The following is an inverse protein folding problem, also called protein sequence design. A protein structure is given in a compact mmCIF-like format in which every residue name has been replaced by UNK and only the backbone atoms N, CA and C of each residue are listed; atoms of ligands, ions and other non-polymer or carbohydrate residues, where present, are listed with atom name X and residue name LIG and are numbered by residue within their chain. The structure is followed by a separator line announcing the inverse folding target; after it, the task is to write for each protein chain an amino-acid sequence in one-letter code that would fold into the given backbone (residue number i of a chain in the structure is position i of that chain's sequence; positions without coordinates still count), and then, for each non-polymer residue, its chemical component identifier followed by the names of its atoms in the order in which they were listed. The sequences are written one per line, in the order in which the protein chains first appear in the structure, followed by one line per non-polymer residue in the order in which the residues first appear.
data_IF_341960482579
#
_entry.id   IF_341960482579
#
_cell.length_a   1.000
_cell.length_b   1.000
_cell.length_c   1.000
_cell.angle_alpha   90.00
_cell.angle_beta   90.00
_cell.angle_gamma   90.00
#
_symmetry.space_group_name_H-M   'P 1'
#
loop_
_entity.id
_entity.type
_entity.pdbx_description
1 polymer ?
#
# COMPACT_ATOMS: atom_id res chain seq x y z
N UNK A 1 -35.30 51.96 -61.22
CA UNK A 1 -34.28 50.97 -61.85
C UNK A 1 -33.76 49.94 -60.62
N UNK A 2 -35.06 48.86 -60.61
CA UNK A 2 -34.89 47.12 -60.92
C UNK A 2 -33.86 46.66 -59.62
N UNK A 3 -34.25 45.83 -58.67
CA UNK A 3 -34.12 44.63 -58.39
C UNK A 3 -32.78 43.89 -58.06
N UNK A 4 -32.99 42.52 -57.03
CA UNK A 4 -31.82 41.72 -57.31
C UNK A 4 -30.48 41.66 -55.91
N UNK A 5 -30.47 41.00 -55.11
CA UNK A 5 -31.06 39.41 -55.10
C UNK A 5 -30.34 38.92 -53.52
N UNK A 6 -30.77 37.99 -52.81
CA UNK A 6 -31.02 37.01 -51.61
C UNK A 6 -29.15 36.75 -50.81
N UNK A 7 -29.21 35.79 -49.87
CA UNK A 7 -28.05 36.29 -49.11
C UNK A 7 -27.41 34.32 -49.24
N UNK A 8 -26.16 33.59 -50.11
CA UNK A 8 -25.67 33.13 -49.99
C UNK A 8 -25.52 32.35 -48.62
N UNK A 9 -26.12 31.41 -47.96
CA UNK A 9 -25.51 30.88 -46.64
C UNK A 9 -24.51 29.90 -47.30
N UNK A 10 -23.39 30.06 -46.21
CA UNK A 10 -22.08 29.25 -46.40
C UNK A 10 -22.50 27.75 -45.97
N UNK A 11 -21.78 26.90 -46.68
CA UNK A 11 -21.60 25.52 -46.58
C UNK A 11 -21.14 24.71 -45.39
N UNK A 12 -20.20 26.10 -44.46
CA UNK A 12 -19.36 25.50 -43.76
C UNK A 12 -19.56 25.23 -41.82
N UNK A 13 -20.95 25.66 -42.18
CA UNK A 13 -21.50 25.28 -40.39
C UNK A 13 -21.97 23.96 -40.54
N UNK A 14 -21.85 23.28 -41.38
CA UNK A 14 -22.86 21.80 -41.16
C UNK A 14 -22.02 20.49 -41.03
N UNK A 15 -20.07 21.21 -41.20
CA UNK A 15 -19.31 20.06 -41.34
C UNK A 15 -18.70 20.21 -39.70
N UNK A 16 -18.38 21.29 -39.04
CA UNK A 16 -18.56 21.29 -37.53
C UNK A 16 -19.11 21.22 -37.18
N UNK A 17 -20.80 21.11 -37.27
CA UNK A 17 -21.78 20.12 -36.36
C UNK A 17 -21.98 18.81 -36.58
N UNK A 18 -21.24 18.55 -37.53
CA UNK A 18 -21.16 16.85 -38.00
C UNK A 18 -20.06 15.97 -37.33
N UNK A 19 -18.91 16.80 -37.02
CA UNK A 19 -17.87 16.77 -36.10
C UNK A 19 -17.89 17.16 -34.45
N UNK A 20 -19.49 17.01 -34.00
CA UNK A 20 -19.51 17.19 -32.71
C UNK A 20 -20.99 16.54 -32.35
N UNK A 21 -20.51 14.93 -32.28
CA UNK A 21 -21.74 13.54 -32.06
C UNK A 21 -21.13 12.37 -31.90
N UNK A 22 -19.98 12.43 -31.59
CA UNK A 22 -19.07 11.31 -31.00
C UNK A 22 -17.74 11.65 -30.26
N UNK A 23 -18.52 11.94 -29.00
CA UNK A 23 -17.34 11.51 -27.99
C UNK A 23 -17.91 10.65 -27.03
N UNK A 24 -18.17 9.27 -28.03
CA UNK A 24 -18.56 8.14 -26.98
C UNK A 24 -17.16 8.22 -25.84
N UNK A 25 -17.50 8.56 -24.43
CA UNK A 25 -17.09 8.67 -23.22
C UNK A 25 -15.91 6.92 -23.27
N UNK A 26 -14.69 7.41 -23.68
CA UNK A 26 -13.67 6.86 -23.81
C UNK A 26 -13.08 6.52 -22.16
N UNK A 27 -13.29 5.21 -21.81
CA UNK A 27 -12.18 5.19 -20.17
C UNK A 27 -11.36 3.91 -20.29
N UNK A 28 -10.73 3.78 -19.45
CA UNK A 28 -9.51 2.82 -19.45
C UNK A 28 -10.05 1.05 -20.04
N UNK A 29 -11.58 1.07 -19.35
CA UNK A 29 -12.10 0.17 -19.43
C UNK A 29 -12.73 0.10 -21.23
N UNK A 30 -13.03 1.00 -22.14
CA UNK A 30 -13.89 1.05 -23.08
C UNK A 30 -12.86 1.25 -24.20
N UNK A 31 -11.56 1.47 -23.80
CA UNK A 31 -10.58 2.30 -24.74
C UNK A 31 -9.64 1.02 -25.47
N UNK A 32 -10.04 -0.08 -24.81
CA UNK A 32 -9.68 -1.69 -25.63
C UNK A 32 -10.65 -2.13 -26.13
N UNK A 33 -10.55 -2.88 -27.28
CA UNK A 33 -11.59 -3.61 -27.84
C UNK A 33 -12.01 -4.89 -26.89
N UNK A 34 -12.39 -5.68 -26.04
CA UNK A 34 -12.39 -6.66 -25.01
C UNK A 34 -13.39 -7.10 -25.43
N UNK A 35 -13.66 -9.06 -25.90
CA UNK A 35 -14.35 -9.83 -26.71
C UNK A 35 -15.26 -10.67 -25.29
N UNK A 36 -14.63 -10.76 -24.22
CA UNK A 36 -14.77 -11.19 -23.29
C UNK A 36 -14.44 -11.08 -21.85
N UNK A 37 -15.48 -11.65 -21.05
CA UNK A 37 -15.53 -11.20 -19.36
C UNK A 37 -13.89 -10.94 -19.42
N UNK A 38 -13.03 -12.23 -19.80
CA UNK A 38 -12.10 -12.24 -18.92
C UNK A 38 -10.84 -11.22 -19.64
N UNK A 39 -10.53 -10.91 -20.71
CA UNK A 39 -9.94 -9.82 -21.00
C UNK A 39 -10.52 -8.33 -20.49
N UNK A 40 -11.85 -8.37 -20.02
CA UNK A 40 -12.44 -6.90 -19.52
C UNK A 40 -11.62 -7.14 -17.89
N UNK A 41 -11.86 -7.91 -17.57
CA UNK A 41 -11.44 -8.25 -16.10
C UNK A 41 -10.28 -7.79 -16.08
N UNK A 42 -9.28 -7.87 -16.71
CA UNK A 42 -8.27 -7.99 -16.95
C UNK A 42 -7.76 -6.52 -17.44
N UNK A 43 -8.07 -5.48 -17.72
CA UNK A 43 -7.75 -4.19 -18.53
C UNK A 43 -7.40 -3.80 -16.94
N UNK A 44 -8.11 -3.47 -15.96
CA UNK A 44 -8.31 -2.93 -14.41
C UNK A 44 -9.07 -3.21 -13.68
N UNK A 45 -8.86 -3.28 -12.17
CA UNK A 45 -9.39 -3.30 -11.05
C UNK A 45 -10.72 -2.63 -11.12
N UNK A 46 -10.81 -1.73 -11.57
CA UNK A 46 -12.18 -0.99 -11.76
C UNK A 46 -13.36 -1.15 -12.91
N UNK A 47 -12.75 -2.17 -13.85
CA UNK A 47 -13.36 -2.49 -15.13
C UNK A 47 -14.52 -3.87 -14.79
N UNK A 48 -15.55 -3.80 -15.16
CA UNK A 48 -16.33 -4.46 -14.78
C UNK A 48 -17.11 -5.20 -15.90
N UNK A 49 -17.38 -6.32 -16.34
CA UNK A 49 -18.22 -7.36 -17.47
C UNK A 49 -19.76 -7.29 -17.13
N UNK A 50 -20.59 -6.93 -18.20
CA UNK A 50 -21.81 -7.27 -18.59
C UNK A 50 -22.27 -8.58 -18.54
N UNK A 51 -22.54 -9.46 -18.14
CA UNK A 51 -22.77 -11.08 -18.51
C UNK A 51 -24.03 -11.10 -18.85
N UNK A 52 -25.42 -9.91 -19.16
CA UNK A 52 -26.51 -10.23 -19.48
C UNK A 52 -27.02 -10.30 -20.79
N UNK A 53 -27.52 -11.06 -20.98
CA UNK A 53 -28.13 -11.60 -22.79
C UNK A 53 -29.19 -10.53 -22.94
N UNK A 54 -29.05 -9.77 -24.22
CA UNK A 54 -29.89 -8.64 -24.58
C UNK A 54 -29.93 -7.37 -23.73
N UNK A 55 -29.05 -7.11 -23.04
CA UNK A 55 -28.94 -6.02 -22.19
C UNK A 55 -27.82 -4.78 -23.05
N UNK A 56 -28.32 -3.77 -24.00
CA UNK A 56 -27.36 -2.60 -23.62
C UNK A 56 -25.92 -2.78 -25.12
N UNK A 57 -26.35 -1.93 -26.20
CA UNK A 57 -25.65 -1.51 -27.60
C UNK A 57 -24.11 -1.04 -27.55
N UNK A 58 -23.72 -0.86 -26.40
CA UNK A 58 -22.30 0.17 -26.27
C UNK A 58 -21.23 -0.73 -26.11
N UNK A 59 -21.29 -0.80 -24.62
CA UNK A 59 -19.92 -2.24 -24.40
C UNK A 59 -20.16 -3.11 -23.48
N UNK A 60 -20.14 -3.97 -23.61
CA UNK A 60 -19.86 -5.22 -22.25
C UNK A 60 -18.82 -4.91 -21.27
N UNK A 61 -17.89 -4.03 -21.82
CA UNK A 61 -16.52 -3.98 -20.37
C UNK A 61 -17.15 -2.43 -20.19
N UNK A 62 -16.69 -2.01 -19.19
CA UNK A 62 -16.76 -0.53 -18.98
C UNK A 62 -16.52 -0.75 -16.71
N UNK A 63 -16.85 0.91 -16.87
CA UNK A 63 -16.91 1.19 -15.53
C UNK A 63 -17.87 0.23 -14.74
N UNK A 64 -18.79 -0.20 -13.64
CA UNK A 64 -19.42 -0.82 -12.99
C UNK A 64 -20.60 0.28 -13.03
N UNK A 65 -20.65 1.74 -13.02
CA UNK A 65 -21.33 2.48 -12.74
C UNK A 65 -21.82 3.18 -14.26
N UNK A 66 -20.70 2.81 -15.45
CA UNK A 66 -21.40 2.93 -16.82
C UNK A 66 -22.22 1.72 -17.19
N UNK A 67 -21.63 0.61 -16.51
CA UNK A 67 -22.64 -1.04 -17.31
C UNK A 67 -24.15 -0.41 -16.33
N UNK A 68 -24.16 -0.16 -14.99
CA UNK A 68 -25.55 0.54 -14.32
C UNK A 68 -26.26 1.27 -15.83
N UNK A 69 -25.77 2.32 -15.70
CA UNK A 69 -26.70 3.60 -16.20
C UNK A 69 -26.89 2.95 -17.68
N UNK A 70 -25.80 2.42 -18.15
CA UNK A 70 -26.69 1.49 -19.59
C UNK A 70 -27.52 0.46 -19.70
N UNK A 71 -27.80 0.11 -18.28
CA UNK A 71 -29.07 -1.23 -18.28
C UNK A 71 -28.98 -1.72 -18.08
N UNK A 72 -27.51 -2.60 -17.65
CA UNK A 72 -27.11 -3.61 -17.23
C UNK A 72 -27.33 -4.44 -15.52
N UNK A 73 -28.24 -5.10 -15.71
CA UNK A 73 -28.75 -6.12 -14.13
C UNK A 73 -27.36 -5.99 -13.08
N UNK A 74 -27.25 -5.43 -11.79
CA UNK A 74 -26.60 -5.59 -11.23
C UNK A 74 -26.08 -6.76 -10.76
N UNK A 75 -27.22 -7.92 -11.14
CA UNK A 75 -26.84 -9.75 -10.91
C UNK A 75 -25.54 -10.04 -12.08
N UNK A 76 -25.92 -9.38 -13.02
CA UNK A 76 -24.91 -9.86 -14.32
C UNK A 76 -23.95 -8.88 -14.66
N UNK A 77 -23.05 -8.34 -13.54
CA UNK A 77 -22.08 -7.80 -13.88
C UNK A 77 -20.83 -8.41 -12.60
N UNK A 78 -20.16 -8.77 -13.65
CA UNK A 78 -18.97 -9.93 -13.04
C UNK A 78 -18.03 -8.68 -12.95
N UNK A 79 -17.10 -8.48 -11.89
CA UNK A 79 -16.26 -7.85 -11.62
C UNK A 79 -14.53 -8.66 -11.33
N UNK A 80 -13.42 -8.72 -11.25
CA UNK A 80 -12.26 -9.23 -10.79
C UNK A 80 -12.42 -9.15 -9.42
N UNK A 81 -11.73 -10.57 -9.25
CA UNK A 81 -12.23 -10.77 -7.97
C UNK A 81 -12.11 -10.12 -6.59
N UNK A 82 -13.09 -9.47 -6.03
CA UNK A 82 -13.08 -8.53 -5.28
C UNK A 82 -12.50 -9.28 -3.45
N UNK A 83 -11.49 -8.91 -3.58
CA UNK A 83 -10.71 -9.77 -3.06
C UNK A 83 -10.20 -8.98 -1.17
N UNK A 84 -10.52 -9.31 -0.37
CA UNK A 84 -10.55 -8.67 1.08
C UNK A 84 -9.00 -7.85 0.95
N UNK A 85 -8.77 -6.42 1.51
CA UNK A 85 -7.61 -5.84 1.61
C UNK A 85 -7.15 -5.40 2.78
N UNK A 86 -6.57 -5.45 3.90
CA UNK A 86 -5.89 -4.74 5.36
C UNK A 86 -4.94 -4.05 4.52
N UNK A 87 -5.10 -2.46 4.64
CA UNK A 87 -4.10 -1.43 4.68
C UNK A 87 -4.03 -0.77 6.41
N UNK A 88 -3.00 -1.50 6.76
CA UNK A 88 -2.13 -0.48 7.77
C UNK A 88 -1.02 0.78 7.64
N UNK A 89 -1.53 1.44 8.22
CA UNK A 89 -0.72 2.91 7.45
C UNK A 89 0.30 3.45 8.88
N UNK A 90 1.63 2.84 8.71
CA UNK A 90 2.49 3.08 9.62
C UNK A 90 3.17 4.43 9.38
N UNK A 91 3.11 5.81 10.32
CA UNK A 91 3.57 6.80 10.11
C UNK A 91 4.57 7.20 10.74
N UNK A 92 5.94 7.68 10.51
CA UNK A 92 6.30 8.67 11.38
C UNK A 92 6.20 10.00 11.56
N UNK A 93 6.17 10.08 13.20
CA UNK A 93 5.51 10.96 14.19
C UNK A 93 6.51 11.51 14.60
N UNK A 94 7.63 12.36 13.92
CA UNK A 94 9.07 13.32 13.89
C UNK A 94 8.20 14.54 13.65
N UNK A 95 9.20 15.58 13.93
CA UNK A 95 8.64 17.18 13.99
C UNK A 95 8.88 17.14 12.24
N UNK A 96 9.97 16.63 11.58
CA UNK A 96 9.72 16.87 10.22
C UNK A 96 8.81 16.29 9.42
N UNK A 97 8.07 15.17 10.09
CA UNK A 97 6.66 14.95 9.19
C UNK A 97 5.64 16.07 9.22
N UNK A 98 5.61 16.93 10.06
CA UNK A 98 4.42 17.55 10.49
C UNK A 98 3.34 18.00 8.99
N UNK A 99 4.06 18.49 8.23
CA UNK A 99 3.36 18.68 7.19
C UNK A 99 2.94 17.71 6.51
N UNK A 100 3.65 15.96 6.02
CA UNK A 100 3.00 15.34 6.07
C UNK A 100 1.70 14.82 6.19
N UNK A 101 1.80 14.90 7.74
CA UNK A 101 0.65 14.90 8.79
C UNK A 101 -0.84 15.55 8.48
N UNK A 102 -0.44 16.75 8.05
CA UNK A 102 -1.70 17.43 7.50
C UNK A 102 -2.41 16.77 6.52
N UNK A 103 -1.74 16.53 5.69
CA UNK A 103 -1.95 15.79 4.41
C UNK A 103 -2.39 14.75 4.56
N UNK A 104 -2.16 13.65 5.42
CA UNK A 104 -2.20 12.38 5.45
C UNK A 104 -4.28 12.38 6.06
N UNK A 105 -3.88 13.79 7.04
CA UNK A 105 -5.70 13.94 7.34
C UNK A 105 -6.74 14.16 6.24
N UNK A 106 -6.55 14.94 5.16
CA UNK A 106 -6.97 15.36 3.78
C UNK A 106 -7.45 14.44 3.13
N UNK A 107 -6.43 13.30 3.02
CA UNK A 107 -5.76 11.98 2.04
C UNK A 107 -6.87 11.00 2.61
N UNK A 108 -7.03 10.80 3.95
CA UNK A 108 -7.95 9.95 4.54
C UNK A 108 -8.91 9.17 3.82
N UNK A 109 -9.59 10.47 3.59
CA UNK A 109 -11.24 10.21 2.67
C UNK A 109 -10.77 9.84 1.14
N UNK A 110 -9.78 10.55 0.74
CA UNK A 110 -9.50 9.97 -1.04
C UNK A 110 -8.92 8.47 -1.20
N UNK A 111 -8.20 8.47 -0.38
CA UNK A 111 -7.11 6.93 0.06
C UNK A 111 -8.36 6.06 -0.04
N UNK A 112 -9.46 6.17 1.21
CA UNK A 112 -10.16 5.57 1.34
C UNK A 112 -11.40 5.13 0.40
N UNK A 113 -11.63 6.41 -0.77
CA UNK A 113 -12.48 6.36 -1.93
C UNK A 113 -11.64 5.77 -3.28
N UNK A 114 -10.34 6.29 -3.08
CA UNK A 114 -9.30 5.26 -3.95
C UNK A 114 -9.03 3.41 -4.16
N UNK A 115 -9.08 3.51 -3.27
CA UNK A 115 -8.48 1.86 -2.63
C UNK A 115 -10.12 1.35 -2.35
N UNK A 116 -11.78 1.98 -2.42
CA UNK A 116 -13.13 1.07 -2.56
C UNK A 116 -13.03 1.17 -4.31
N UNK A 117 -12.67 1.52 -4.27
CA UNK A 117 -12.80 1.32 -6.48
C UNK A 117 -11.51 0.27 -7.14
N UNK A 118 -10.93 -0.18 -5.69
CA UNK A 118 -10.56 -1.13 -6.43
C UNK A 118 -10.71 -2.59 -5.57
N UNK A 119 -11.30 -2.80 -4.13
CA UNK A 119 -11.59 -3.42 -3.31
C UNK A 119 -12.87 -3.22 -2.50
N UNK A 120 -14.08 -3.88 -2.83
CA UNK A 120 -15.51 -3.17 -1.53
C UNK A 120 -15.22 -3.89 -0.12
N UNK A 121 -14.11 -4.49 0.19
CA UNK A 121 -13.91 -5.46 1.44
C UNK A 121 -12.42 -4.71 1.69
N UNK A 122 -12.74 -3.55 2.04
CA UNK A 122 -10.92 -2.50 3.07
C UNK A 122 -11.25 -2.66 4.22
N UNK A 123 -10.08 -2.74 4.77
CA UNK A 123 -10.67 -2.32 6.55
C UNK A 123 -8.38 -1.18 6.44
N UNK A 124 -8.84 -0.45 7.00
CA UNK A 124 -7.93 0.67 7.16
C UNK A 124 -7.39 0.83 8.77
N UNK A 125 -6.15 1.13 9.17
CA UNK A 125 -5.46 0.97 10.33
C UNK A 125 -4.38 2.03 10.90
N UNK A 126 -4.23 2.85 11.76
CA UNK A 126 -3.18 3.62 11.92
C UNK A 126 -1.87 3.23 13.26
N UNK A 127 -0.79 3.04 12.69
CA UNK A 127 0.32 3.61 13.42
C UNK A 127 1.14 4.15 13.64
N UNK A 128 1.34 4.82 14.43
CA UNK A 128 2.43 5.81 14.77
C UNK A 128 3.88 5.77 15.41
N UNK A 129 5.11 6.36 14.77
CA UNK A 129 6.39 5.81 15.94
C UNK A 129 7.12 7.29 15.54
N UNK A 130 8.11 7.54 16.46
CA UNK A 130 9.21 8.60 16.66
C UNK A 130 10.57 7.81 17.23
N UNK A 131 10.74 7.54 18.11
CA UNK A 131 12.11 6.52 18.49
C UNK A 131 11.94 6.62 20.22
N UNK A 132 12.45 5.34 20.38
CA UNK A 132 13.24 4.67 21.53
C UNK A 132 12.92 5.75 22.85
N UNK A 133 11.88 6.10 23.51
CA UNK A 133 11.94 7.44 24.81
C UNK A 133 13.14 7.19 25.69
N UNK A 134 14.54 7.44 25.52
CA UNK A 134 15.62 7.02 26.83
C UNK A 134 16.70 7.98 25.69
N UNK A 135 17.77 8.74 26.91
CA UNK A 135 18.95 8.98 26.06
C UNK A 135 19.56 8.12 25.32
N UNK A 136 20.33 8.62 24.24
CA UNK A 136 20.52 9.65 23.71
C UNK A 136 19.75 9.99 22.96
N UNK A 137 18.82 9.36 22.49
CA UNK A 137 17.43 10.11 21.30
C UNK A 137 16.75 10.87 22.01
N UNK A 138 16.09 10.71 22.89
CA UNK A 138 15.03 11.92 23.71
C UNK A 138 16.23 12.85 24.67
N UNK A 139 15.85 14.29 24.32
CA UNK A 139 15.96 15.40 25.16
C UNK A 139 15.46 14.88 26.58
N UNK A 140 16.36 15.30 27.62
CA UNK A 140 16.11 14.86 28.97
C UNK A 140 16.08 15.67 29.95
N UNK A 141 16.74 16.79 29.31
CA UNK A 141 17.30 18.38 30.02
C UNK A 141 16.59 19.40 29.40
N UNK A 142 15.87 20.45 30.28
CA UNK A 142 15.36 20.55 31.26
C UNK A 142 14.05 19.76 31.24
N UNK A 143 13.51 19.30 32.59
CA UNK A 143 12.54 18.65 32.64
C UNK A 143 11.21 18.84 31.78
N UNK A 144 10.93 20.20 31.89
CA UNK A 144 9.79 20.43 30.50
C UNK A 144 9.93 20.18 29.49
N UNK A 145 11.41 19.42 29.26
CA UNK A 145 11.48 18.58 27.63
C UNK A 145 11.07 17.62 27.56
N UNK A 146 11.02 16.46 28.68
CA UNK A 146 9.68 15.20 28.38
C UNK A 146 8.31 15.80 28.50
N UNK A 147 7.83 16.21 28.57
CA UNK A 147 6.62 16.83 28.78
C UNK A 147 5.72 17.33 27.48
N UNK A 148 7.07 18.09 27.05
CA UNK A 148 7.08 19.16 25.64
C UNK A 148 8.47 19.01 25.17
N UNK A 149 8.58 18.03 24.05
CA UNK A 149 9.88 18.64 23.52
C UNK A 149 9.93 19.48 22.42
N UNK A 150 8.96 20.15 22.31
CA UNK A 150 8.86 21.16 21.80
C UNK A 150 8.84 22.32 22.53
N UNK A 151 9.03 22.23 23.76
CA UNK A 151 8.88 23.94 24.34
C UNK A 151 9.30 24.84 23.89
N UNK A 152 10.44 24.70 23.00
CA UNK A 152 11.41 25.88 22.67
C UNK A 152 10.36 26.26 21.78
N UNK A 153 9.71 26.09 20.93
CA UNK A 153 8.98 26.25 19.58
C UNK A 153 7.39 26.68 20.49
N UNK A 154 6.78 27.94 19.46
CA UNK A 154 5.43 28.66 19.14
C UNK A 154 4.09 27.51 19.90
N UNK A 155 4.32 26.10 19.19
CA UNK A 155 3.79 25.25 19.37
C UNK A 155 3.94 24.15 20.39
N UNK A 156 3.08 23.40 21.26
CA UNK A 156 3.75 22.22 21.95
C UNK A 156 3.80 20.97 21.25
N UNK A 157 4.37 19.79 21.73
CA UNK A 157 4.03 18.42 21.09
C UNK A 157 4.27 18.15 22.06
N UNK A 158 3.36 16.26 21.80
CA UNK A 158 3.29 15.66 22.59
C UNK A 158 4.31 15.11 23.06
N UNK A 159 4.68 14.20 24.62
CA UNK A 159 6.14 13.63 24.58
C UNK A 159 6.78 12.70 23.60
N UNK A 160 7.48 12.06 23.45
CA UNK A 160 8.55 11.41 22.85
C UNK A 160 8.01 9.50 22.88
N UNK A 161 7.66 9.08 22.05
CA UNK A 161 7.04 7.26 21.83
C UNK A 161 7.94 6.63 21.34
N UNK A 162 7.70 5.15 21.81
CA UNK A 162 8.31 4.56 20.41
C UNK A 162 7.44 4.22 19.39
N UNK A 163 6.57 3.22 19.83
CA UNK A 163 5.60 3.15 18.59
C UNK A 163 3.84 2.96 19.54
N UNK A 164 3.20 3.29 18.99
CA UNK A 164 1.19 3.24 19.10
C UNK A 164 0.49 2.60 17.83
N UNK A 165 0.16 1.74 18.25
CA UNK A 165 -1.08 1.55 17.63
C UNK A 165 -2.46 2.33 18.07
N UNK A 166 -2.51 3.15 16.91
CA UNK A 166 -3.68 4.16 17.24
C UNK A 166 -4.45 4.07 16.63
N UNK A 167 -4.93 3.41 15.25
CA UNK A 167 -6.28 2.99 15.21
C UNK A 167 -5.82 1.25 14.69
N UNK A 168 -6.82 0.49 15.19
CA UNK A 168 -6.87 -1.02 14.67
C UNK A 168 -7.49 -1.22 13.22
N UNK A 169 -7.28 -2.38 12.58
CA UNK A 169 -7.36 -2.23 11.15
C UNK A 169 -9.24 -1.96 11.44
N UNK A 170 -9.85 -1.46 10.70
CA UNK A 170 -11.20 -1.17 10.60
C UNK A 170 -12.12 -0.63 10.05
N UNK A 171 -13.20 -0.99 9.30
CA UNK A 171 -14.14 -0.61 8.25
C UNK A 171 -14.70 1.25 7.87
N UNK A 172 -14.40 1.28 9.64
CA UNK A 172 -14.76 3.01 9.94
C UNK A 172 -13.49 3.31 10.20
N UNK A 173 -13.23 4.60 8.88
CA UNK A 173 -11.96 5.64 8.94
C UNK A 173 -12.79 6.59 10.15
N UNK A 174 -12.69 6.44 11.31
CA UNK A 174 -12.59 7.40 12.32
C UNK A 174 -11.03 8.24 12.17
N UNK A 175 -11.55 9.29 12.58
CA UNK A 175 -9.94 10.42 12.26
C UNK A 175 -9.94 10.69 13.75
N UNK A 176 -8.86 10.41 14.17
CA UNK A 176 -8.15 10.61 15.28
C UNK A 176 -7.21 11.81 15.47
N UNK A 177 -7.63 12.91 15.81
CA UNK A 177 -6.19 13.62 16.12
C UNK A 177 -4.81 13.87 16.82
N UNK A 178 -3.95 13.17 15.86
CA UNK A 178 -2.76 13.15 16.11
C UNK A 178 -2.10 13.96 16.01
N UNK A 179 -0.34 14.47 16.55
CA UNK A 179 0.53 15.61 16.71
C UNK A 179 1.72 14.72 16.43
N UNK A 180 2.41 15.40 15.48
CA UNK A 180 3.83 14.95 15.84
C UNK A 180 4.98 15.28 17.09
N UNK A 181 5.83 14.63 17.54
CA UNK A 181 6.65 14.70 18.62
C UNK A 181 7.94 15.19 18.28
N UNK A 182 9.04 15.27 19.10
CA UNK A 182 10.25 15.14 18.18
C UNK A 182 11.64 14.63 19.45
N UNK A 183 12.54 13.98 18.64
CA UNK A 183 13.66 13.40 19.07
C UNK A 183 14.56 14.00 18.77
N UNK A 184 16.38 13.76 19.56
CA UNK A 184 17.28 14.52 19.00
C UNK A 184 17.91 13.91 17.91
N UNK A 185 18.24 12.90 17.67
CA UNK A 185 18.84 12.39 16.36
C UNK A 185 18.02 12.49 15.44
N UNK A 186 18.39 11.42 14.02
CA UNK A 186 18.07 11.69 12.61
C UNK A 186 17.45 10.41 12.03
N UNK A 187 18.21 8.97 12.06
CA UNK A 187 17.28 8.28 12.08
C UNK A 187 16.47 7.74 13.30
N UNK A 188 15.44 6.85 13.28
CA UNK A 188 14.06 6.90 13.60
C UNK A 188 13.63 5.37 13.95
N UNK A 189 12.98 5.29 15.11
CA UNK A 189 12.50 3.73 15.56
C UNK A 189 11.63 3.05 14.57
N UNK A 190 11.34 3.13 13.07
CA UNK A 190 10.57 2.78 12.33
C UNK A 190 10.68 1.43 12.40
N UNK A 191 11.57 0.45 12.34
CA UNK A 191 11.75 -0.90 12.59
C UNK A 191 11.10 -1.52 13.75
N UNK A 192 11.33 -0.80 14.80
CA UNK A 192 10.60 -1.50 15.88
C UNK A 192 9.19 -1.67 15.77
N UNK A 193 8.36 -0.72 15.35
CA UNK A 193 7.10 -0.27 14.61
C UNK A 193 6.51 -1.08 13.51
N UNK A 194 7.49 -1.61 12.58
CA UNK A 194 7.25 -2.35 11.88
C UNK A 194 7.17 -3.56 12.32
N UNK A 195 7.76 -4.16 12.76
CA UNK A 195 8.00 -5.38 13.53
C UNK A 195 6.85 -5.67 15.04
N UNK A 196 6.46 -4.66 15.29
CA UNK A 196 5.27 -4.68 16.38
C UNK A 196 4.07 -4.66 15.72
N UNK A 197 3.79 -4.13 14.61
CA UNK A 197 2.90 -4.21 13.71
C UNK A 197 2.52 -5.38 13.10
N UNK A 198 3.60 -6.53 12.81
CA UNK A 198 3.95 -7.67 11.86
C UNK A 198 3.32 -8.23 13.07
N UNK A 199 3.56 -8.35 14.21
CA UNK A 199 3.87 -10.10 15.19
C UNK A 199 2.46 -9.84 16.11
N UNK A 200 2.13 -8.65 16.39
CA UNK A 200 0.74 -8.21 17.14
C UNK A 200 -0.46 -8.22 16.81
N UNK A 201 -1.08 -9.37 16.05
CA UNK A 201 -1.80 -9.69 14.85
C UNK A 201 -3.31 -9.80 15.58
N UNK A 202 -3.62 -9.50 16.67
CA UNK A 202 -4.82 -9.61 17.54
C UNK A 202 -4.84 -7.90 17.79
N UNK A 203 -3.79 -7.10 18.05
CA UNK A 203 -4.15 -5.94 18.80
C UNK A 203 -4.11 -4.96 16.98
N UNK A 204 -3.39 -5.14 15.91
CA UNK A 204 -3.78 -4.76 14.87
C UNK A 204 -5.15 -5.12 13.95
N UNK A 205 -5.65 -6.44 14.47
CA UNK A 205 -6.66 -6.79 13.45
C UNK A 205 -6.28 -7.71 12.38
N UNK A 206 -5.33 -8.42 11.97
CA UNK A 206 -5.16 -8.75 10.83
C UNK A 206 -5.93 -9.83 10.07
N UNK A 207 -7.24 -9.64 9.14
CA UNK A 207 -7.70 -11.08 8.76
C UNK A 207 -6.82 -12.21 8.24
N UNK A 208 -7.31 -13.00 8.46
CA UNK A 208 -6.80 -14.54 8.29
C UNK A 208 -7.01 -14.91 6.51
N UNK A 209 -7.55 -14.36 5.90
CA UNK A 209 -8.22 -14.24 4.21
C UNK A 209 -8.27 -12.95 3.68
N UNK A 210 -7.28 -12.10 4.30
CA UNK A 210 -7.10 -10.63 3.13
C UNK A 210 -5.73 -10.66 3.00
N UNK A 211 -5.49 -9.66 1.93
CA UNK A 211 -4.12 -8.77 0.92
C UNK A 211 -3.82 -8.45 2.41
N UNK A 212 -2.79 -8.11 3.27
CA UNK A 212 -2.50 -7.22 3.92
C UNK A 212 -0.99 -6.31 3.04
N UNK A 213 -1.27 -4.99 3.59
CA UNK A 213 -0.34 -4.01 3.31
C UNK A 213 0.04 -3.12 4.19
N UNK A 214 1.13 -3.43 4.90
CA UNK A 214 2.26 -2.18 5.79
C UNK A 214 2.50 -0.86 5.08
N UNK A 215 1.81 0.17 5.22
CA UNK A 215 2.37 0.74 4.43
C UNK A 215 3.58 1.77 5.64
N UNK A 216 5.17 1.59 5.49
CA UNK A 216 5.88 2.65 5.99
C UNK A 216 6.35 3.87 5.41
N UNK A 217 6.03 5.05 6.43
CA UNK A 217 6.23 6.03 5.60
C UNK A 217 7.07 7.15 6.42
N UNK A 218 8.38 7.38 5.97
CA UNK A 218 9.18 8.08 6.65
C UNK A 218 10.25 9.06 5.66
N UNK A 219 10.59 10.21 6.33
CA UNK A 219 10.96 10.97 5.55
C UNK A 219 13.13 10.85 5.58
N UNK A 220 13.53 10.34 6.74
CA UNK A 220 15.02 9.63 7.32
C UNK A 220 14.55 8.11 6.98
N UNK A 221 15.74 7.41 7.48
CA UNK A 221 16.20 6.41 7.79
C UNK A 221 15.84 5.85 9.19
N UNK A 222 16.10 4.79 9.32
CA UNK A 222 15.34 3.66 10.35
C UNK A 222 16.57 3.36 11.16
N UNK A 223 16.97 3.18 12.07
CA UNK A 223 17.94 2.50 13.12
C UNK A 223 17.64 0.89 13.27
N UNK A 224 18.49 0.29 13.35
CA UNK A 224 19.12 -1.28 12.96
C UNK A 224 19.39 -1.94 14.36
N UNK A 225 19.19 -3.21 14.37
CA UNK A 225 19.58 -3.67 15.57
C UNK A 225 21.55 -3.57 16.04
N UNK A 226 21.36 -3.77 17.06
CA UNK A 226 23.02 -2.95 17.88
C UNK A 226 23.05 -1.45 17.89
N UNK A 227 22.43 -0.71 17.03
CA UNK A 227 21.88 0.94 17.08
C UNK A 227 21.93 1.43 19.01
N UNK A 228 21.20 0.45 18.76
CA UNK A 228 20.17 0.18 20.56
C UNK A 228 21.54 0.34 21.86
N UNK A 229 22.87 -0.03 21.68
CA UNK A 229 23.73 -0.28 22.21
C UNK A 229 23.99 1.35 23.02
N UNK A 230 24.01 2.36 21.86
CA UNK A 230 24.32 3.55 22.25
C UNK A 230 23.32 4.17 23.71
N UNK A 231 22.39 3.31 23.79
CA UNK A 231 21.30 3.96 24.86
C UNK A 231 21.47 3.10 25.93
N UNK A 232 22.56 2.40 25.64
CA UNK A 232 22.84 0.97 27.19
C UNK A 232 21.68 0.16 26.35
N UNK A 233 20.98 -0.62 25.88
CA UNK A 233 20.39 -1.26 25.56
C UNK A 233 20.90 -2.48 24.65
N UNK A 234 20.97 -3.90 25.23
CA UNK A 234 22.12 -4.45 24.55
C UNK A 234 21.37 -5.85 24.46
N UNK A 235 20.28 -6.01 25.06
CA UNK A 235 19.49 -7.01 24.71
C UNK A 235 18.95 -7.21 23.33
N UNK A 236 18.99 -8.44 22.50
CA UNK A 236 18.43 -8.52 21.36
C UNK A 236 16.81 -8.28 21.09
N UNK A 237 16.45 -7.70 20.07
CA UNK A 237 15.22 -8.40 19.79
C UNK A 237 14.80 -9.28 19.92
N UNK A 238 13.45 -10.12 20.44
CA UNK A 238 13.29 -11.19 20.64
C UNK A 238 12.12 -11.87 19.33
N UNK A 239 11.16 -10.83 18.84
CA UNK A 239 10.60 -10.95 17.61
C UNK A 239 8.52 -10.83 17.98
N UNK A 240 8.59 -11.11 19.39
CA UNK A 240 7.60 -11.33 19.91
C UNK A 240 6.41 -9.72 19.53
N UNK A 241 4.90 -9.82 20.27
CA UNK A 241 4.45 -8.62 20.36
C UNK A 241 3.98 -8.50 21.96
N UNK A 242 4.20 -7.30 21.89
CA UNK A 242 4.77 -6.00 22.92
C UNK A 242 3.94 -5.09 23.46
N UNK A 243 3.24 -5.11 22.39
CA UNK A 243 1.63 -3.79 22.60
C UNK A 243 0.78 -4.04 23.86
N UNK A 244 1.02 -3.47 24.88
CA UNK A 244 0.18 -2.87 26.37
C UNK A 244 -1.19 -2.57 25.68
N UNK A 245 -1.89 -2.62 27.19
CA UNK A 245 -3.59 -2.03 26.86
C UNK A 245 -3.71 -0.77 26.62
N UNK A 246 -2.96 0.39 26.33
CA UNK A 246 -2.97 1.42 26.21
C UNK A 246 -2.26 1.45 24.70
N UNK A 247 -2.39 1.00 24.08
CA UNK A 247 -1.50 0.59 22.33
C UNK A 247 -0.45 0.87 22.62
N UNK A 248 0.65 0.80 23.29
CA UNK A 248 1.57 0.97 23.03
C UNK A 248 2.97 0.18 23.21
N UNK A 249 4.14 0.33 22.80
CA UNK A 249 5.40 -0.82 22.76
C UNK A 249 5.59 -0.53 23.73
N UNK A 250 5.45 -1.12 25.16
CA UNK A 250 5.93 -1.35 26.92
C UNK A 250 7.60 -2.24 26.69
N UNK A 251 8.21 -2.63 25.76
CA UNK A 251 9.47 -2.94 25.48
C UNK A 251 10.81 -1.90 24.59
N UNK A 252 10.03 -0.60 24.33
CA UNK A 252 10.81 0.40 23.41
C UNK A 252 12.23 0.64 24.30
N UNK A 253 12.02 0.44 25.45
CA UNK A 253 13.42 1.00 26.13
C UNK A 253 13.81 -0.29 26.55
N UNK A 254 13.77 -1.40 26.14
CA UNK A 254 14.15 -2.85 26.89
C UNK A 254 15.00 -3.55 25.79
N UNK A 255 14.36 -3.89 24.77
CA UNK A 255 15.19 -4.82 23.69
C UNK A 255 15.52 -3.36 22.56
N UNK A 256 16.58 -4.04 21.77
CA UNK A 256 17.21 -3.12 20.71
C UNK A 256 16.10 -3.20 19.56
N UNK A 257 17.05 -2.53 18.26
CA UNK A 257 15.67 -2.99 17.36
C UNK A 257 16.13 -3.87 16.49
N UNK A 258 15.28 -4.55 15.80
CA UNK A 258 15.03 -5.88 15.45
C UNK A 258 16.08 -5.60 13.92
N UNK A 259 16.42 -7.33 13.28
CA UNK A 259 17.07 -6.62 12.41
C UNK A 259 16.84 -7.22 10.82
N UNK A 260 17.14 -6.65 10.15
CA UNK A 260 16.48 -6.91 8.82
C UNK A 260 15.81 -8.53 8.47
N UNK A 261 17.10 -9.75 8.93
CA UNK A 261 16.56 -11.21 8.31
C UNK A 261 15.55 -11.23 9.53
N UNK A 262 15.07 -10.89 10.64
CA UNK A 262 13.85 -11.36 11.60
C UNK A 262 12.90 -10.27 11.33
N UNK A 263 12.86 -9.06 10.29
CA UNK A 263 11.67 -8.57 9.73
C UNK A 263 11.39 -8.96 8.47
N UNK A 264 12.41 -10.18 7.99
CA UNK A 264 11.73 -10.45 6.82
C UNK A 264 11.37 -11.71 7.10
N UNK A 265 11.76 -12.48 7.76
CA UNK A 265 10.93 -13.76 8.47
C UNK A 265 9.77 -13.64 8.86
N UNK A 266 9.70 -12.79 9.83
CA UNK A 266 8.60 -11.70 10.62
C UNK A 266 7.28 -11.42 9.29
N UNK A 267 7.86 -11.12 8.54
CA UNK A 267 6.71 -10.68 7.02
C UNK A 267 6.38 -11.89 6.89
N UNK A 268 7.22 -12.51 6.61
CA UNK A 268 6.62 -14.23 5.60
C UNK A 268 5.78 -14.73 6.43
N UNK A 269 5.87 -15.13 7.61
CA UNK A 269 5.45 -15.89 8.39
C UNK A 269 4.22 -15.32 8.57
N UNK A 270 3.59 -14.24 8.65
CA UNK A 270 2.39 -13.32 8.93
C UNK A 270 2.04 -12.77 7.43
N UNK A 271 2.52 -13.83 6.20
CA UNK A 271 1.89 -12.82 5.42
C UNK A 271 1.53 -11.29 4.94
N UNK A 272 2.81 -10.51 5.53
CA UNK A 272 2.41 -9.10 5.15
C UNK A 272 3.39 -8.37 4.09
N UNK A 273 2.92 -7.73 3.01
CA UNK A 273 3.26 -6.71 2.37
C UNK A 273 3.80 -5.60 2.70
N UNK A 274 5.45 -5.48 2.76
CA UNK A 274 5.91 -3.94 3.50
C UNK A 274 6.21 -3.04 1.88
N UNK A 275 5.41 -2.05 1.77
CA UNK A 275 5.46 -0.92 1.21
C UNK A 275 6.48 0.17 1.88
N UNK A 276 7.46 0.37 1.09
CA UNK A 276 8.53 1.81 1.94
C UNK A 276 8.13 2.86 1.03
N UNK A 277 7.18 3.51 1.32
CA UNK A 277 7.04 5.08 0.98
C UNK A 277 7.44 6.48 1.62
N UNK A 278 9.00 6.32 1.02
CA UNK A 278 9.83 7.36 1.81
C UNK A 278 10.26 8.62 0.52
N UNK A 279 10.24 9.83 1.30
CA UNK A 279 10.97 10.74 0.50
C UNK A 279 12.35 10.38 -0.54
N UNK A 280 12.73 11.05 -1.27
CA UNK A 280 13.88 11.02 -2.31
C UNK A 280 14.99 10.74 -1.96
N UNK A 281 15.11 11.23 -1.00
CA UNK A 281 16.55 11.57 -0.29
C UNK A 281 17.13 9.57 0.42
N UNK A 282 15.91 9.05 0.95
CA UNK A 282 15.83 7.77 1.43
C UNK A 282 15.72 6.74 0.64
N UNK A 283 15.32 7.11 -0.63
CA UNK A 283 15.03 5.82 -1.96
C UNK A 283 15.85 4.99 -1.67
N UNK A 284 17.21 5.61 -2.50
CA UNK A 284 18.07 4.53 -2.67
C UNK A 284 18.37 3.71 -1.48
N UNK A 285 18.26 3.85 -0.16
CA UNK A 285 18.69 2.86 0.85
C UNK A 285 17.43 1.81 1.29
N UNK A 286 15.92 2.67 1.53
CA UNK A 286 15.06 1.65 1.40
C UNK A 286 14.81 0.29 -0.17
N UNK A 287 15.92 1.29 -1.14
CA UNK A 287 15.80 -0.10 -2.12
C UNK A 287 16.77 -0.99 -1.85
N UNK A 288 17.57 -0.78 -1.37
CA UNK A 288 18.91 -1.86 -0.95
C UNK A 288 18.14 -2.53 0.09
N UNK A 289 17.02 -2.12 1.08
CA UNK A 289 16.70 -3.14 2.15
C UNK A 289 15.56 -4.26 1.18
N UNK A 290 14.72 -3.35 0.28
CA UNK A 290 13.98 -3.98 -0.57
C UNK A 290 14.75 -5.64 -1.41
N UNK A 291 15.72 -4.75 -1.85
CA UNK A 291 16.57 -6.18 -2.15
C UNK A 291 16.73 -7.64 -0.99
N UNK A 292 16.92 -7.27 0.31
CA UNK A 292 16.76 -8.07 1.45
C UNK A 292 15.41 -8.52 1.83
N UNK A 293 14.89 -7.79 1.80
CA UNK A 293 13.16 -8.34 1.97
C UNK A 293 12.15 -8.62 1.37
N UNK A 294 12.12 -10.08 0.48
CA UNK A 294 11.09 -10.26 -1.07
C UNK A 294 9.88 -9.87 -0.92
N UNK A 295 9.15 -9.23 -1.48
CA UNK A 295 8.08 -8.82 -1.53
C UNK A 295 7.97 -7.63 -1.26
N UNK A 296 8.72 -7.34 -0.90
CA UNK A 296 8.72 -5.20 -0.46
C UNK A 296 9.07 -4.74 -1.49
N UNK A 297 8.06 -3.20 -1.40
CA UNK A 297 8.04 -2.26 -2.49
C UNK A 297 8.54 -1.22 -1.97
N UNK A 298 9.23 -0.41 -3.28
CA UNK A 298 9.57 0.96 -2.43
C UNK A 298 8.79 2.12 -3.51
N UNK A 299 8.25 2.69 -3.03
CA UNK A 299 7.39 4.37 -3.24
C UNK A 299 8.41 5.86 -2.91
N UNK A 300 8.13 6.35 -4.00
CA UNK A 300 8.69 8.19 -3.99
C UNK A 300 7.83 9.05 -3.42
N UNK A 301 7.45 8.80 -2.05
CA UNK A 301 7.17 10.18 -1.44
C UNK A 301 7.15 11.29 -1.91
N UNK A 302 6.42 12.37 -2.22
CA UNK A 302 6.52 13.47 -2.43
C UNK A 302 6.53 13.97 -1.18
N UNK A 303 7.49 15.47 -0.98
CA UNK A 303 7.68 16.24 0.23
C UNK A 303 6.78 16.36 0.67
N UNK A 304 5.49 16.07 0.36
CA UNK A 304 3.83 16.64 0.26
C UNK A 304 2.77 15.13 0.41
N UNK A 305 3.30 14.24 0.43
CA UNK A 305 2.22 12.97 0.55
C UNK A 305 1.37 12.94 -0.52
N UNK A 306 1.24 13.94 -1.41
CA UNK A 306 -0.03 14.29 -2.23
C UNK A 306 -0.22 12.95 -3.36
N UNK A 307 1.40 12.08 -3.79
CA UNK A 307 0.77 10.78 -4.00
C UNK A 307 0.79 9.14 -3.77
N UNK A 308 0.87 9.28 -2.27
CA UNK A 308 0.83 8.36 -1.44
C UNK A 308 -0.51 7.34 -1.92
N UNK A 309 -1.49 7.90 -2.33
CA UNK A 309 -2.76 6.85 -2.57
C UNK A 309 -2.10 6.49 -4.44
N UNK A 310 -1.68 7.16 -5.24
CA UNK A 310 -1.26 6.42 -6.64
C UNK A 310 -0.09 5.51 -6.34
N UNK A 311 0.96 5.72 -5.01
CA UNK A 311 1.98 4.76 -4.78
C UNK A 311 1.02 3.37 -4.22
N UNK A 312 0.44 3.76 -3.58
CA UNK A 312 -0.42 2.41 -3.21
C UNK A 312 -0.51 1.73 -3.75
N UNK A 313 -1.57 2.46 -4.80
CA UNK A 313 -2.46 1.33 -6.17
C UNK A 313 -0.97 0.55 -6.53
N UNK A 314 -0.04 1.52 -7.04
CA UNK A 314 0.58 1.20 -8.20
C UNK A 314 1.63 -0.22 -7.49
N UNK A 315 1.91 -0.36 -6.03
CA UNK A 315 2.48 -1.01 -5.39
C UNK A 315 1.87 -2.60 -5.08
N UNK A 316 0.58 -1.69 -5.21
CA UNK A 316 -0.39 -2.84 -4.97
C UNK A 316 -0.29 -3.99 -5.69
N UNK A 317 -0.59 -2.92 -7.18
CA UNK A 317 -1.04 -3.56 -8.54
C UNK A 317 0.24 -4.60 -8.89
N UNK A 318 1.77 -3.94 -8.38
CA UNK A 318 3.09 -4.73 -8.73
C UNK A 318 3.01 -6.25 -7.91
N UNK A 319 2.43 -5.79 -6.80
CA UNK A 319 2.67 -7.18 -5.57
C UNK A 319 1.76 -7.94 -6.19
N UNK A 320 0.19 -7.50 -6.80
CA UNK A 320 -0.83 -8.75 -7.30
C UNK A 320 -0.04 -9.47 -8.67
N UNK A 321 0.88 -8.60 -9.37
CA UNK A 321 1.40 -8.59 -10.48
C UNK A 321 2.67 -10.36 -10.35
N UNK A 322 2.55 -10.33 -9.56
CA UNK A 322 3.81 -11.36 -8.95
C UNK A 322 3.29 -12.40 -8.15
N UNK A 323 3.68 -13.87 -8.75
CA UNK A 323 3.53 -15.48 -7.79
C UNK A 323 4.85 -15.52 -7.71
N UNK A 324 5.18 -16.04 -6.37
CA UNK A 324 6.25 -16.81 -5.96
C UNK A 324 6.18 -17.64 -4.91
N UNK A 325 6.98 -18.74 -5.20
CA UNK A 325 6.63 -20.40 -4.59
C UNK A 325 7.88 -19.90 -3.35
N UNK A 326 7.42 -20.06 -2.04
CA UNK A 326 8.09 -20.16 -0.90
C UNK A 326 8.19 -21.86 -0.57
N UNK A 327 9.39 -21.74 -0.05
CA UNK A 327 9.10 -23.19 -0.10
C UNK A 327 9.76 -23.33 2.14
N UNK A 328 8.72 -23.70 2.45
CA UNK A 328 9.09 -23.82 4.21
C UNK A 328 8.74 -24.96 4.89
N UNK A 329 10.19 -25.65 5.71
CA UNK A 329 9.93 -27.02 6.54
C UNK A 329 10.74 -27.75 5.60
N UNK A 330 11.29 -27.49 3.84
CA UNK A 330 11.65 -28.62 3.38
C UNK A 330 13.12 -29.66 4.27
N UNK A 331 13.32 -31.10 4.41
CA UNK A 331 13.61 -31.48 5.17
C UNK A 331 15.52 -31.47 4.33
N UNK A 332 16.28 -31.43 4.57
CA UNK A 332 17.58 -31.48 4.29
C UNK A 332 18.40 -32.88 2.79
N UNK A 333 17.78 -33.96 3.44
CA UNK A 333 17.46 -35.34 2.18
C UNK A 333 16.71 -35.00 1.25
N UNK A 334 16.10 -34.20 1.01
CA UNK A 334 14.97 -34.17 -0.06
C UNK A 334 15.03 -32.44 -1.13
N UNK A 335 15.32 -33.03 -2.17
CA UNK A 335 15.64 -31.81 -3.16
C UNK A 335 14.62 -31.39 -4.27
N UNK A 336 13.86 -30.39 -3.90
CA UNK A 336 12.62 -29.88 -4.76
C UNK A 336 12.81 -29.07 -5.90
N UNK A 337 12.62 -29.64 -7.15
CA UNK A 337 12.83 -29.39 -8.45
C UNK A 337 11.46 -28.55 -9.30
N UNK A 338 12.15 -27.12 -9.04
CA UNK A 338 10.21 -26.59 -9.37
C UNK A 338 10.48 -25.68 -11.11
N UNK A 339 9.98 -26.51 -12.02
CA UNK A 339 9.50 -25.50 -13.51
C UNK A 339 7.91 -24.49 -13.06
N UNK A 340 8.61 -23.60 -13.82
CA UNK A 340 7.32 -22.54 -13.72
C UNK A 340 6.90 -22.26 -15.53
N UNK A 341 5.79 -22.83 -15.75
CA UNK A 341 5.24 -21.79 -17.13
C UNK A 341 4.62 -20.93 -16.94
N UNK A 342 5.28 -19.67 -17.67
CA UNK A 342 4.67 -18.75 -18.12
C UNK A 342 3.44 -18.36 -18.53
N UNK A 343 3.01 -17.36 -19.03
CA UNK A 343 1.78 -17.21 -19.87
C UNK A 343 1.98 -17.36 -21.37
N UNK A 344 3.00 -17.53 -21.87
CA UNK A 344 3.62 -17.72 -23.22
C UNK A 344 3.50 -19.08 -23.25
N UNK A 345 3.28 -20.36 -22.21
CA UNK A 345 3.35 -21.40 -22.57
C UNK A 345 5.26 -21.58 -22.06
N UNK A 346 6.18 -21.13 -21.75
CA UNK A 346 7.48 -20.98 -21.92
C UNK A 346 7.38 -21.72 -20.73
N UNK A 347 8.37 -23.15 -20.84
CA UNK A 347 8.67 -23.36 -19.33
C UNK A 347 9.92 -23.28 -19.19
N UNK A 348 9.88 -22.66 -18.00
CA UNK A 348 11.45 -21.82 -17.63
C UNK A 348 11.75 -23.19 -16.09
N UNK A 349 12.77 -23.75 -16.69
CA UNK A 349 13.67 -24.58 -15.40
C UNK A 349 13.93 -24.28 -14.37
N UNK A 350 13.94 -24.43 -12.99
CA UNK A 350 14.64 -24.29 -11.78
C UNK A 350 14.10 -22.95 -11.45
N UNK A 351 12.87 -22.00 -12.22
CA UNK A 351 12.58 -20.76 -11.73
C UNK A 351 10.97 -21.50 -10.73
N UNK A 352 11.19 -20.66 -9.42
CA UNK A 352 9.85 -20.42 -9.03
C UNK A 352 9.34 -19.89 -8.83
N UNK A 353 9.29 -18.47 -9.78
CA UNK A 353 8.56 -17.42 -9.60
C UNK A 353 8.34 -17.03 -11.27
N UNK A 354 6.74 -15.93 -11.27
CA UNK A 354 6.66 -15.36 -12.57
C UNK A 354 6.33 -13.92 -12.19
N UNK A 355 6.51 -13.27 -12.88
CA UNK A 355 6.20 -11.73 -12.86
C UNK A 355 5.84 -10.66 -14.08
N UNK A 356 5.08 -9.83 -13.73
CA UNK A 356 3.88 -9.06 -14.95
C UNK A 356 2.62 -9.77 -15.00
N UNK A 357 2.02 -10.57 -14.53
CA UNK A 357 0.83 -10.78 -14.12
C UNK A 357 0.07 -9.68 -14.07
N UNK A 358 -1.36 -10.26 -14.36
CA UNK A 358 -2.38 -9.47 -14.58
C UNK A 358 -3.52 -10.20 -13.78
N UNK A 359 -4.82 -9.77 -13.32
CA UNK A 359 -5.92 -10.46 -12.21
C UNK A 359 -6.34 -11.37 -13.49
N UNK A 360 -6.17 -12.79 -12.74
CA UNK A 360 -7.25 -13.84 -13.56
C UNK A 360 -5.72 -14.25 -14.73
N UNK A 361 -4.13 -14.32 -14.63
CA UNK A 361 -3.42 -15.18 -15.19
C UNK A 361 -3.04 -16.12 -14.96
N UNK A 362 -2.80 -17.58 -15.35
CA UNK A 362 -2.56 -18.53 -14.76
C UNK A 362 -1.22 -19.05 -15.32
N UNK A 363 -0.53 -19.15 -13.99
CA UNK A 363 0.84 -19.66 -13.84
C UNK A 363 0.75 -20.76 -13.70
N UNK A 364 1.56 -21.80 -14.04
CA UNK A 364 1.76 -23.22 -13.64
C UNK A 364 3.01 -23.66 -13.23
N UNK A 365 3.16 -23.96 -12.07
CA UNK A 365 4.23 -24.52 -11.57
C UNK A 365 4.47 -26.02 -11.48
N UNK A 366 4.86 -26.75 -11.88
CA UNK A 366 5.20 -28.51 -11.99
C UNK A 366 6.96 -28.67 -10.67
N UNK A 367 6.32 -29.26 -9.62
CA UNK A 367 7.51 -29.30 -9.21
C UNK A 367 7.66 -30.94 -8.99
N UNK A 368 9.17 -31.20 -8.83
CA UNK A 368 9.78 -32.99 -8.41
C UNK A 368 10.42 -33.02 -7.82
N UNK A 369 10.21 -34.12 -6.94
CA UNK A 369 10.85 -34.28 -5.30
C UNK A 369 11.52 -35.17 -5.50
N UNK A 370 12.78 -34.88 -5.49
CA UNK A 370 13.82 -36.64 -5.32
C UNK A 370 14.68 -36.65 -3.71
N UNK A 371 14.36 -37.58 -3.55
CA UNK A 371 15.16 -38.63 -1.99
C UNK A 371 16.42 -38.92 -2.76
#
# INVERSE_FOLDING_TARGET
VRITSSPRFTKWSMYVKLMMFLFLGSNICTSREVRNCKECLLIHPTCAWCSQEGGSSLSRCDLRDSLIQSGCGVKFIDKAADYPVDLYYLMDMTNTMKDDLQKLYTLGNDLTSALRVVTSNLRMGFGAFVEKPLSPYMYIYPEEVIRNPCYKFPKPCPPQFGYRNVLSLTEQVEREETKVSRNRDTPEGGFDAIMQAVVCKDKIGWRPDASHLLIFTSDDRSHLALNARLAGIVQPHDGECHINNNNEYDKSTILGYPSLGMITDKLSENNINLIFAVTKAVVPLCRNYSELIPGSEVGTLSRDSVNVVQLILDAYAKIRSKVELELLGVPDELSLFINTTCLDGEVIAGVRSSAGLKIGDMVRLKWECKC
#
